data_IF_085211491074
#
_entry.id   IF_085211491074
#
_cell.length_a   1.000
_cell.length_b   1.000
_cell.length_c   1.000
_cell.angle_alpha   90.00
_cell.angle_beta   90.00
_cell.angle_gamma   90.00
#
_symmetry.space_group_name_H-M   'P 1'
#
loop_
_entity.id
_entity.type
_entity.pdbx_description
1 polymer ?
#
# COMPACT_ATOMS: atom_id res chain seq x y z
N UNK A 1 17.63 5.56 -1.16
CA UNK A 1 16.04 5.94 -0.87
C UNK A 1 15.66 7.04 -0.37
N UNK A 2 15.29 7.79 -0.44
CA UNK A 2 14.58 8.80 -0.31
C UNK A 2 13.89 8.82 1.07
N UNK A 3 14.26 8.54 2.33
CA UNK A 3 13.37 8.40 3.93
C UNK A 3 11.96 9.15 4.22
N UNK A 4 11.92 10.14 3.29
CA UNK A 4 10.91 11.25 3.64
C UNK A 4 9.95 10.76 2.75
N UNK A 5 9.74 10.13 1.43
CA UNK A 5 8.86 9.96 0.60
C UNK A 5 8.26 8.55 1.24
N UNK A 6 8.67 7.74 1.60
CA UNK A 6 8.26 6.36 2.19
C UNK A 6 7.43 6.56 3.69
N UNK A 7 8.33 7.94 4.51
CA UNK A 7 7.29 8.13 5.67
C UNK A 7 5.97 8.91 5.07
N UNK A 8 6.14 9.45 4.11
CA UNK A 8 4.92 10.65 3.49
C UNK A 8 3.72 9.56 3.45
N UNK A 9 4.39 8.16 2.38
CA UNK A 9 3.45 7.27 2.08
C UNK A 9 2.84 6.45 3.03
N UNK A 10 3.58 6.41 3.93
CA UNK A 10 3.26 4.98 5.07
C UNK A 10 2.07 6.20 6.10
N UNK A 11 2.17 8.02 6.12
CA UNK A 11 1.35 8.46 6.59
C UNK A 11 0.45 8.16 5.97
N UNK A 12 -0.03 8.54 4.73
CA UNK A 12 -1.15 8.75 4.02
C UNK A 12 -1.75 6.83 3.87
N UNK A 13 -1.30 5.61 3.96
CA UNK A 13 -1.91 4.41 3.76
C UNK A 13 -1.73 4.36 5.13
N UNK A 14 -1.83 4.74 6.07
CA UNK A 14 -2.03 4.35 7.39
C UNK A 14 -3.43 4.38 8.01
N UNK A 15 -3.89 5.00 7.53
CA UNK A 15 -4.79 5.14 7.92
C UNK A 15 -6.13 4.45 7.00
N UNK A 16 -5.58 3.78 5.21
CA UNK A 16 -6.09 3.00 5.18
C UNK A 16 -6.02 1.49 5.57
N UNK A 17 -4.53 1.32 6.14
CA UNK A 17 -4.30 -0.31 6.49
C UNK A 17 -5.62 -0.58 7.54
N UNK A 18 -5.13 0.78 8.38
CA UNK A 18 -6.35 0.62 9.44
C UNK A 18 -8.13 0.18 9.14
N UNK A 19 -8.16 0.72 8.24
CA UNK A 19 -9.90 0.88 7.97
C UNK A 19 -10.11 -0.17 7.29
N UNK A 20 -9.10 -0.86 6.96
CA UNK A 20 -9.37 -2.45 5.94
C UNK A 20 -9.44 -3.20 7.07
N UNK A 21 -8.47 -3.38 8.18
CA UNK A 21 -8.70 -3.95 9.35
C UNK A 21 -9.90 -4.03 9.80
N UNK A 22 -10.12 -2.70 10.20
CA UNK A 22 -11.16 -2.38 11.01
C UNK A 22 -12.49 -3.10 10.45
N UNK A 23 -12.88 -2.57 9.08
CA UNK A 23 -14.11 -3.26 8.11
C UNK A 23 -14.24 -4.34 8.11
N UNK A 24 -12.94 -4.95 8.04
CA UNK A 24 -12.64 -6.46 7.60
C UNK A 24 -13.22 -7.25 8.80
N UNK A 25 -12.38 -6.55 10.08
CA UNK A 25 -12.70 -7.50 11.20
C UNK A 25 -14.48 -7.36 11.70
N UNK A 26 -14.95 -6.11 11.58
CA UNK A 26 -16.19 -5.44 11.70
C UNK A 26 -17.23 -6.80 11.42
N UNK A 27 -17.14 -6.95 9.86
CA UNK A 27 -17.45 -8.10 8.74
C UNK A 27 -17.98 -9.02 8.57
N UNK A 28 -16.38 -9.64 9.88
CA UNK A 28 -16.18 -11.78 9.49
C UNK A 28 -15.50 -11.60 10.81
N UNK A 29 -15.63 -10.91 12.24
CA UNK A 29 -15.38 -11.31 13.29
C UNK A 29 -13.85 -11.82 13.22
N UNK A 30 -13.03 -11.55 12.23
CA UNK A 30 -11.45 -11.87 12.34
C UNK A 30 -10.48 -11.17 11.59
N UNK A 31 -9.23 -10.69 11.78
CA UNK A 31 -8.33 -10.15 11.15
C UNK A 31 -8.38 -10.73 9.70
N UNK A 32 -8.11 -10.16 8.49
CA UNK A 32 -7.78 -10.13 7.07
C UNK A 32 -6.70 -11.49 6.85
N UNK A 33 -6.75 -12.19 6.51
CA UNK A 33 -5.15 -13.16 6.16
C UNK A 33 -4.22 -11.86 4.79
N UNK A 34 -2.98 -12.42 4.75
CA UNK A 34 -2.56 -11.61 3.70
C UNK A 34 -2.59 -11.62 2.65
N UNK A 35 -3.36 -12.32 2.10
CA UNK A 35 -3.98 -12.33 0.51
C UNK A 35 -5.41 -11.77 0.69
N UNK A 36 -6.28 -11.70 1.13
CA UNK A 36 -7.72 -10.80 1.39
C UNK A 36 -6.99 -9.48 1.52
N UNK A 37 -5.95 -9.16 2.65
CA UNK A 37 -5.46 -7.71 2.73
C UNK A 37 -4.97 -7.38 1.41
N UNK A 38 -3.95 -8.02 1.11
CA UNK A 38 -3.70 -8.09 -1.00
C UNK A 38 -4.48 -7.68 -1.49
N UNK A 39 -5.15 -8.59 -1.33
CA UNK A 39 -6.26 -8.19 -2.67
C UNK A 39 -7.37 -6.79 -2.59
N UNK A 40 -7.80 -6.42 -0.94
CA UNK A 40 -8.61 -5.69 -0.61
C UNK A 40 -7.65 -4.15 -0.80
N UNK A 41 -6.41 -4.28 -0.43
CA UNK A 41 -5.43 -3.33 -0.82
C UNK A 41 -5.30 -2.81 -1.84
N UNK A 42 -4.70 -3.99 -3.22
CA UNK A 42 -4.75 -3.27 -4.80
C UNK A 42 -5.23 -2.39 -5.05
N UNK A 43 -6.96 -2.54 -5.11
CA UNK A 43 -7.69 -1.49 -5.21
C UNK A 43 -6.83 -0.06 -5.00
N UNK A 44 -7.06 0.04 -3.04
CA UNK A 44 -6.33 1.52 -3.32
C UNK A 44 -5.05 1.89 -3.81
N UNK A 45 -4.14 0.52 -3.74
CA UNK A 45 -2.61 0.93 -4.86
C UNK A 45 -2.95 1.50 -6.06
N UNK A 46 -3.69 0.94 -6.54
CA UNK A 46 -4.27 1.23 -8.52
C UNK A 46 -4.20 3.16 -8.25
N UNK A 47 -5.24 3.08 -7.29
CA UNK A 47 -5.49 4.69 -7.45
C UNK A 47 -4.33 5.46 -6.88
N UNK A 48 -3.41 5.37 -6.16
CA UNK A 48 -1.99 6.02 -5.76
C UNK A 48 -1.31 5.64 -6.30
N UNK A 49 -0.69 4.92 -7.38
CA UNK A 49 0.07 4.56 -8.50
C UNK A 49 -0.37 5.58 -9.66
N UNK A 50 -2.22 5.73 -9.78
CA UNK A 50 -2.78 6.29 -11.09
C UNK A 50 -2.22 5.56 -12.59
N UNK A 51 -3.02 6.45 -13.21
CA UNK A 51 -2.91 5.64 -14.74
C UNK A 51 -1.33 5.71 -15.15
N UNK A 52 -0.61 4.80 -15.86
CA UNK A 52 0.62 5.00 -16.24
C UNK A 52 0.37 5.88 -17.64
N UNK A 53 1.04 7.17 -17.75
CA UNK A 53 1.35 8.20 -18.56
C UNK A 53 1.68 6.89 -19.96
N UNK A 54 0.76 7.13 -20.49
CA UNK A 54 1.04 5.78 -21.57
C UNK A 54 1.61 7.11 -23.13
N UNK A 55 1.91 8.39 -22.92
CA UNK A 55 2.44 9.63 -23.73
C UNK A 55 3.48 9.97 -24.06
N UNK A 56 4.41 9.47 -23.37
CA UNK A 56 5.44 9.68 -23.42
C UNK A 56 6.35 8.74 -23.94
N UNK A 57 6.47 9.16 -25.57
CA UNK A 57 7.01 8.47 -26.45
C UNK A 57 8.58 8.20 -26.83
N UNK A 58 9.39 9.33 -25.65
CA UNK A 58 10.53 9.58 -25.80
C UNK A 58 11.21 9.18 -24.49
N UNK A 59 11.37 8.14 -23.77
CA UNK A 59 11.52 7.47 -22.61
C UNK A 59 11.19 6.54 -21.94
N UNK A 60 10.02 5.76 -22.56
CA UNK A 60 9.07 4.69 -21.81
C UNK A 60 10.43 3.77 -21.04
N UNK A 61 11.40 3.79 -20.70
CA UNK A 61 12.06 2.77 -19.57
C UNK A 61 12.37 3.47 -18.72
N UNK A 62 12.77 5.41 -18.87
CA UNK A 62 13.06 6.03 -17.33
C UNK A 62 11.57 5.82 -16.63
N UNK A 63 10.51 6.38 -17.22
CA UNK A 63 8.94 6.17 -16.64
C UNK A 63 8.55 4.78 -15.84
N UNK A 64 8.62 3.61 -16.57
CA UNK A 64 8.67 2.70 -16.20
C UNK A 64 9.26 2.14 -15.16
N UNK A 65 10.36 2.55 -14.98
CA UNK A 65 11.52 2.23 -13.85
C UNK A 65 11.14 2.90 -12.61
N UNK A 66 10.24 4.41 -12.93
CA UNK A 66 10.20 5.35 -11.66
C UNK A 66 8.85 4.79 -10.87
N UNK A 67 7.81 4.21 -11.91
CA UNK A 67 6.96 3.44 -11.68
C UNK A 67 6.46 2.29 -10.84
N UNK A 68 7.50 1.68 -11.53
CA UNK A 68 8.08 0.69 -10.52
C UNK A 68 8.71 0.86 -9.11
N UNK A 69 9.81 1.84 -9.23
CA UNK A 69 10.28 2.36 -7.60
C UNK A 69 9.48 2.85 -6.66
N UNK A 70 8.25 3.61 -7.41
CA UNK A 70 6.97 3.78 -6.51
C UNK A 70 6.12 2.42 -6.17
N UNK A 71 5.65 1.53 -6.74
CA UNK A 71 5.06 0.60 -6.41
C UNK A 71 5.94 -0.39 -5.38
N UNK A 72 6.92 -0.50 -5.68
CA UNK A 72 7.74 -1.06 -4.76
C UNK A 72 8.12 -0.14 -3.41
N UNK A 73 8.34 0.78 -3.07
CA UNK A 73 8.19 1.42 -2.08
C UNK A 73 6.86 2.09 -1.35
N UNK A 74 5.49 2.09 -2.08
CA UNK A 74 4.58 1.63 -1.64
C UNK A 74 3.71 0.31 -0.92
N UNK A 75 4.56 -0.72 -1.43
CA UNK A 75 4.18 -2.08 -0.99
C UNK A 75 5.24 -2.37 0.45
N UNK A 76 6.41 -1.97 0.50
CA UNK A 76 7.28 -1.53 1.46
C UNK A 76 6.80 -1.11 2.66
N UNK A 77 5.94 -0.03 2.50
CA UNK A 77 5.41 0.75 3.48
C UNK A 77 4.04 0.11 3.90
N UNK A 78 3.70 -0.44 3.07
CA UNK A 78 2.40 -1.34 3.36
C UNK A 78 2.24 -2.36 4.05
N UNK A 79 3.49 -3.01 3.57
CA UNK A 79 3.72 -3.99 4.17
C UNK A 79 4.47 -4.02 5.31
N UNK A 80 4.71 -3.04 5.93
CA UNK A 80 5.22 -2.75 7.25
C UNK A 80 4.26 -1.93 8.20
N UNK A 81 3.35 -1.29 7.32
CA UNK A 81 1.98 -0.77 8.21
C UNK A 81 1.30 -2.46 8.68
N UNK A 82 0.96 -3.09 7.60
CA UNK A 82 0.34 -4.68 8.13
C UNK A 82 0.83 -5.29 9.24
N UNK A 83 2.06 -5.39 9.05
CA UNK A 83 3.12 -6.15 9.96
C UNK A 83 2.39 -5.30 11.04
N UNK A 84 2.83 -3.72 11.35
CA UNK A 84 2.23 -3.35 12.49
C UNK A 84 1.37 -3.18 13.53
N UNK A 85 -0.37 -2.90 12.29
CA UNK A 85 -1.32 -3.40 12.52
C UNK A 85 -1.71 -4.62 13.49
N UNK A 86 -1.30 -5.65 12.57
CA UNK A 86 -1.00 -7.12 13.22
C UNK A 86 -0.24 -7.60 14.68
N UNK A 87 0.76 -6.68 14.43
CA UNK A 87 1.24 -6.44 15.84
C UNK A 87 0.39 -5.72 17.12
N UNK A 88 0.23 -5.11 16.62
CA UNK A 88 -0.99 -4.31 17.62
C UNK A 88 -2.61 -5.24 18.11
N UNK A 89 -3.08 -5.38 17.38
CA UNK A 89 -4.02 -6.59 17.68
C UNK A 89 -3.61 -7.67 18.26
N UNK A 90 -2.49 -8.43 17.99
CA UNK A 90 -1.81 -9.67 18.85
C UNK A 90 -1.67 -9.07 20.02
N UNK A 91 -1.35 -8.05 20.40
CA UNK A 91 -0.85 -7.38 21.82
C UNK A 91 -1.78 -6.82 23.00
N UNK A 92 -3.31 -6.77 22.68
CA UNK A 92 -4.28 -6.09 22.79
C UNK A 92 -5.52 -7.57 23.51
#
# INVERSE_FOLDING_TARGET
MDSSELDSIKRDMSVKVHDIFDNFEENNNRLPTMEEFRTIFHDSADNYLGPLDQQVVDGINANLERQRIREQQLWDAVNELESEERMRRDAE
#
